data_IF_669189672829
#
_entry.id   IF_669189672829
#
_cell.length_a   1.000
_cell.length_b   1.000
_cell.length_c   1.000
_cell.angle_alpha   90.00
_cell.angle_beta   90.00
_cell.angle_gamma   90.00
#
_symmetry.space_group_name_H-M   'P 1'
#
loop_
_entity.id
_entity.type
_entity.pdbx_description
1 polymer ?
#
# COMPACT_ATOMS: atom_id res chain seq x y z
N UNK A 1 33.82 -5.51 -36.11
CA UNK A 1 34.23 -5.68 -35.21
C UNK A 1 33.57 -4.76 -34.61
N UNK A 2 32.64 -5.02 -33.46
CA UNK A 2 31.59 -3.82 -32.91
C UNK A 2 32.36 -3.55 -31.44
N UNK A 3 32.28 -1.52 -31.40
CA UNK A 3 32.74 -1.60 -30.31
C UNK A 3 31.93 -1.98 -28.95
N UNK A 4 32.37 -2.02 -27.57
CA UNK A 4 31.86 -2.40 -26.63
C UNK A 4 32.54 -0.77 -25.94
N UNK A 5 31.48 0.08 -25.71
CA UNK A 5 31.27 0.91 -24.49
C UNK A 5 31.37 0.50 -22.92
N UNK A 6 32.21 0.18 -22.27
CA UNK A 6 32.05 -0.02 -20.67
C UNK A 6 32.08 1.50 -20.07
N UNK A 7 30.87 1.47 -20.03
CA UNK A 7 30.60 2.94 -18.60
C UNK A 7 30.88 2.08 -17.19
N UNK A 8 31.82 3.21 -16.66
CA UNK A 8 32.21 3.04 -15.66
C UNK A 8 31.18 3.98 -14.47
N UNK A 9 30.87 3.58 -13.24
CA UNK A 9 29.90 4.30 -12.66
C UNK A 9 30.48 3.89 -11.14
N UNK A 10 31.19 5.32 -10.73
CA UNK A 10 31.55 5.43 -9.51
C UNK A 10 30.50 5.76 -8.34
N UNK A 11 29.84 5.03 -7.46
CA UNK A 11 29.39 5.78 -6.31
C UNK A 11 29.97 6.09 -5.52
N UNK A 12 30.44 7.19 -4.90
CA UNK A 12 31.04 7.63 -3.88
C UNK A 12 29.81 7.23 -2.53
N UNK A 13 30.31 6.93 -1.86
CA UNK A 13 29.64 6.88 -0.46
C UNK A 13 29.95 8.11 0.16
N UNK A 14 28.75 8.86 1.27
CA UNK A 14 28.32 9.58 2.09
C UNK A 14 27.68 9.49 3.17
N UNK A 15 28.78 9.10 4.00
CA UNK A 15 27.99 9.43 5.60
C UNK A 15 27.74 10.59 5.88
N UNK A 16 26.44 11.39 6.20
CA UNK A 16 26.15 11.94 7.14
C UNK A 16 25.78 12.13 8.47
N UNK A 17 26.08 11.74 9.79
CA UNK A 17 25.99 12.17 11.07
C UNK A 17 25.53 13.62 11.20
N UNK A 18 24.13 13.80 11.31
CA UNK A 18 23.61 14.65 12.04
C UNK A 18 22.82 14.24 13.35
N UNK A 19 22.26 14.15 14.34
CA UNK A 19 23.24 15.80 15.55
C UNK A 19 21.76 16.08 15.75
N UNK A 20 21.36 15.62 17.12
CA UNK A 20 20.63 16.84 17.91
C UNK A 20 20.87 18.22 18.43
N UNK A 21 19.72 19.01 18.41
CA UNK A 21 19.98 19.93 19.27
C UNK A 21 18.47 20.63 19.53
N UNK A 22 18.52 20.85 20.31
CA UNK A 22 16.95 21.39 20.76
C UNK A 22 16.90 23.16 21.06
N UNK A 23 15.67 23.47 20.76
CA UNK A 23 15.17 24.98 21.69
C UNK A 23 15.21 25.79 20.29
N UNK A 24 13.64 26.28 20.52
CA UNK A 24 13.73 27.98 20.64
C UNK A 24 12.71 28.87 19.35
N UNK A 25 12.08 28.88 19.51
CA UNK A 25 10.92 29.99 18.99
C UNK A 25 11.25 31.11 18.42
N UNK A 26 9.91 31.53 17.04
CA UNK A 26 9.29 32.60 16.71
C UNK A 26 9.38 32.66 15.37
N UNK A 27 8.54 33.33 14.41
CA UNK A 27 8.65 34.11 13.26
C UNK A 27 6.83 33.72 12.69
N UNK A 28 6.37 34.30 13.14
CA UNK A 28 4.96 34.96 12.28
C UNK A 28 4.83 35.11 10.87
N UNK A 29 4.37 34.55 9.87
CA UNK A 29 3.74 34.41 8.17
C UNK A 29 2.93 33.85 7.93
N UNK A 30 2.00 34.87 7.89
CA UNK A 30 0.62 34.80 7.02
C UNK A 30 1.07 34.68 5.60
N UNK A 31 0.61 33.75 5.04
CA UNK A 31 0.60 33.03 3.86
C UNK A 31 -1.05 32.13 3.72
N UNK A 32 -1.70 32.90 2.72
CA UNK A 32 -2.72 32.74 2.49
C UNK A 32 -2.61 31.89 0.98
N UNK A 33 -3.53 30.37 1.47
CA UNK A 33 -2.97 29.33 0.50
C UNK A 33 -3.68 28.31 0.29
N UNK A 34 -5.50 28.58 -0.24
CA UNK A 34 -6.00 27.46 -0.84
C UNK A 34 -5.75 26.01 -0.16
N UNK A 35 -6.41 26.18 1.04
CA UNK A 35 -7.11 24.38 1.47
C UNK A 35 -7.75 24.09 0.62
N UNK A 36 -6.88 22.90 -0.35
CA UNK A 36 -7.05 21.84 -1.08
C UNK A 36 -7.63 20.83 -0.31
N UNK A 37 -8.38 19.79 -0.09
CA UNK A 37 -9.21 18.70 0.88
C UNK A 37 -8.83 18.28 1.10
N UNK A 38 -8.68 17.94 2.16
CA UNK A 38 -7.46 16.91 3.01
C UNK A 38 -7.44 15.57 2.58
N UNK A 39 -6.38 15.07 2.45
CA UNK A 39 -5.72 13.77 2.54
C UNK A 39 -6.04 13.08 3.77
N UNK A 40 -7.36 12.82 3.99
CA UNK A 40 -7.82 11.86 5.91
C UNK A 40 -7.21 10.74 5.27
N UNK A 41 -5.90 10.25 5.07
CA UNK A 41 -4.91 10.05 6.00
C UNK A 41 -4.78 10.34 7.11
N UNK A 42 -5.26 9.58 8.29
CA UNK A 42 -4.85 10.19 9.65
C UNK A 42 -3.50 10.61 9.85
N UNK A 43 -2.80 11.89 10.00
CA UNK A 43 -1.91 12.37 10.34
C UNK A 43 -1.03 11.68 10.55
N UNK A 44 -0.07 11.14 10.50
CA UNK A 44 1.42 10.35 10.93
C UNK A 44 0.82 9.98 12.45
N UNK A 45 -0.34 9.33 12.34
CA UNK A 45 -0.94 8.69 14.22
C UNK A 45 -1.54 7.35 13.30
N UNK A 46 -0.14 6.22 13.01
CA UNK A 46 -0.67 4.77 12.88
C UNK A 46 -1.11 4.29 14.14
N UNK A 47 -2.22 4.35 14.73
CA UNK A 47 -3.29 3.93 15.36
C UNK A 47 -3.50 2.74 14.50
N UNK A 48 -2.19 1.47 14.33
CA UNK A 48 -2.36 0.21 14.78
C UNK A 48 -3.70 0.11 15.41
N UNK A 49 -4.90 0.17 14.98
CA UNK A 49 -6.22 -0.40 15.85
C UNK A 49 -5.78 -2.03 16.40
N UNK A 50 -5.72 -2.56 17.75
CA UNK A 50 -4.77 -3.16 18.06
C UNK A 50 -5.32 -5.16 17.84
N UNK A 51 -6.68 -4.35 17.24
CA UNK A 51 -8.04 -5.67 16.65
C UNK A 51 -7.62 -5.75 15.39
N UNK A 52 -7.48 -4.83 14.35
CA UNK A 52 -7.51 -4.66 12.99
C UNK A 52 -6.34 -5.83 12.22
N UNK A 53 -6.91 -6.69 11.89
CA UNK A 53 -5.80 -7.74 11.12
C UNK A 53 -4.98 -7.12 9.80
N UNK A 54 -5.29 -6.00 9.32
CA UNK A 54 -4.90 -5.08 8.17
C UNK A 54 -4.49 -3.67 9.07
N UNK A 55 -3.50 -3.10 8.81
CA UNK A 55 -2.94 -1.63 9.05
C UNK A 55 -2.88 -1.45 7.40
N UNK A 56 -3.22 0.40 6.95
CA UNK A 56 -2.90 0.76 6.08
C UNK A 56 -2.11 1.60 6.56
N UNK A 57 -0.72 2.14 5.85
CA UNK A 57 0.20 3.33 5.81
C UNK A 57 0.39 4.25 4.02
N UNK A 58 1.00 5.52 4.39
CA UNK A 58 1.47 5.83 3.35
C UNK A 58 3.60 6.10 3.50
N UNK A 59 3.76 5.48 2.71
CA UNK A 59 5.51 5.61 2.74
C UNK A 59 5.88 6.44 1.24
N UNK A 60 6.38 7.45 1.05
CA UNK A 60 6.57 8.28 0.07
C UNK A 60 5.77 7.93 -1.22
N UNK A 61 6.17 7.57 -2.43
CA UNK A 61 5.00 7.03 -3.16
C UNK A 61 4.32 5.82 -3.12
N UNK A 62 4.39 5.36 -2.27
CA UNK A 62 3.54 3.99 -1.56
C UNK A 62 2.05 4.38 -1.13
N UNK A 63 1.55 3.49 -0.91
CA UNK A 63 0.38 3.24 0.04
C UNK A 63 0.74 1.44 0.08
N UNK A 64 1.05 1.50 1.53
CA UNK A 64 1.57 0.59 2.37
C UNK A 64 0.41 -0.15 2.96
N UNK A 65 0.39 -1.83 2.81
CA UNK A 65 -0.61 -2.48 3.82
C UNK A 65 0.29 -3.41 4.46
N UNK A 66 -0.27 -3.70 6.01
CA UNK A 66 0.22 -4.54 6.58
C UNK A 66 -0.19 -5.30 7.02
N UNK A 67 -0.39 -6.56 6.61
CA UNK A 67 -0.72 -8.03 7.38
C UNK A 67 -0.82 -8.97 8.50
N UNK A 68 -1.50 -8.84 9.22
CA UNK A 68 -0.85 -9.51 10.90
C UNK A 68 -0.19 -11.49 10.57
N UNK A 69 0.94 -10.93 10.86
CA UNK A 69 1.02 -12.78 10.72
C UNK A 69 0.53 -13.63 11.15
N UNK A 70 -0.26 -13.42 11.96
CA UNK A 70 -1.34 -15.04 12.32
C UNK A 70 -2.10 -14.84 11.33
N UNK A 71 -2.73 -14.22 10.30
CA UNK A 71 -3.03 -14.75 8.93
C UNK A 71 -1.77 -15.30 8.36
N UNK A 72 -1.69 -16.93 7.83
CA UNK A 72 -1.46 -17.78 7.24
C UNK A 72 -1.25 -17.23 5.75
N UNK A 73 -0.19 -16.84 5.01
CA UNK A 73 -0.06 -16.73 4.14
C UNK A 73 1.22 -17.83 3.47
N UNK A 74 0.13 -17.70 1.95
CA UNK A 74 1.78 -18.67 1.45
C UNK A 74 2.76 -17.66 0.69
N UNK A 75 3.98 -17.98 -0.24
CA UNK A 75 4.91 -17.15 -0.87
C UNK A 75 4.21 -16.81 -1.56
N UNK A 76 2.95 -17.10 -2.57
CA UNK A 76 2.22 -16.40 -3.39
C UNK A 76 1.03 -15.70 -3.00
N UNK A 77 0.96 -15.25 -1.93
CA UNK A 77 -0.25 -14.59 -1.25
C UNK A 77 -0.30 -13.44 -2.30
N UNK A 78 -1.69 -13.08 -2.61
CA UNK A 78 -1.66 -11.56 -3.58
C UNK A 78 -2.84 -10.65 -2.54
N UNK A 79 -2.58 -9.60 -2.90
CA UNK A 79 -3.40 -7.82 -2.60
C UNK A 79 -4.01 -7.35 -3.65
N UNK A 80 -5.11 -7.60 -4.33
CA UNK A 80 -5.34 -7.10 -5.54
C UNK A 80 -7.01 -6.05 -5.20
N UNK A 81 -7.10 -5.37 -6.01
CA UNK A 81 -7.84 -4.21 -6.39
C UNK A 81 -9.27 -5.14 -7.59
N UNK A 82 -10.17 -5.55 -7.01
CA UNK A 82 -11.12 -6.02 -8.26
C UNK A 82 -12.06 -4.46 -8.08
N UNK A 83 -12.88 -4.21 -9.19
CA UNK A 83 -13.55 -3.39 -10.15
C UNK A 83 -15.18 -3.90 -8.94
N UNK A 84 -16.05 -2.50 -8.75
CA UNK A 84 -17.25 -2.43 -8.31
C UNK A 84 -17.34 -2.99 -6.60
N UNK A 85 -18.41 -3.67 -6.22
CA UNK A 85 -18.77 -3.55 -4.94
C UNK A 85 -19.34 -5.14 -4.91
N UNK A 86 -18.51 -5.90 -5.84
CA UNK A 86 -18.77 -7.73 -5.86
C UNK A 86 -18.14 -8.49 -4.56
N UNK A 87 -19.14 -8.84 -3.50
CA UNK A 87 -18.51 -10.21 -3.08
C UNK A 87 -17.87 -11.50 -3.27
N UNK A 88 -16.33 -11.41 -3.09
CA UNK A 88 -15.50 -12.38 -4.03
C UNK A 88 -15.80 -13.50 -3.02
N UNK A 89 -15.86 -15.18 -3.53
CA UNK A 89 -16.17 -16.14 -2.46
C UNK A 89 -14.64 -17.11 -2.37
N UNK A 90 -13.49 -16.78 -3.53
CA UNK A 90 -12.77 -17.68 -3.88
C UNK A 90 -11.79 -16.59 -4.50
N UNK A 91 -10.30 -17.21 -4.53
CA UNK A 91 -9.66 -16.65 -5.11
C UNK A 91 -9.58 -16.88 -6.81
N UNK A 92 -10.02 -17.69 -7.10
CA UNK A 92 -10.51 -17.60 -8.79
C UNK A 92 -11.40 -16.61 -9.35
N UNK A 93 -12.47 -16.69 -8.68
CA UNK A 93 -13.45 -15.47 -9.22
C UNK A 93 -12.57 -14.04 -8.84
N UNK A 94 -11.73 -13.87 -8.04
CA UNK A 94 -11.12 -12.20 -7.67
C UNK A 94 -10.62 -12.33 -8.84
N UNK A 95 -9.31 -13.16 -9.26
CA UNK A 95 -8.17 -13.00 -9.87
C UNK A 95 -8.98 -13.12 -11.63
N UNK A 96 -10.27 -13.18 -11.45
CA UNK A 96 -10.94 -13.19 -12.98
C UNK A 96 -11.50 -11.59 -13.18
N UNK A 97 -11.40 -10.97 -12.13
CA UNK A 97 -11.63 -9.79 -12.05
C UNK A 97 -10.88 -8.25 -11.67
N UNK A 98 -9.63 -8.80 -11.41
CA UNK A 98 -8.87 -8.02 -10.71
C UNK A 98 -7.83 -6.66 -11.86
N UNK A 99 -7.82 -5.87 -11.59
CA UNK A 99 -7.34 -4.80 -12.12
C UNK A 99 -5.77 -4.47 -11.96
N UNK A 100 -5.25 -4.31 -10.50
CA UNK A 100 -3.93 -3.93 -10.21
C UNK A 100 -3.96 -4.98 -9.04
N UNK A 101 -3.01 -5.80 -8.58
CA UNK A 101 -2.39 -6.64 -7.90
C UNK A 101 -0.90 -6.46 -7.84
N UNK A 102 -0.66 -6.97 -5.90
CA UNK A 102 0.89 -7.05 -6.15
C UNK A 102 0.75 -8.67 -5.07
N UNK A 103 1.82 -9.09 -5.27
CA UNK A 103 2.04 -10.38 -4.40
C UNK A 103 3.05 -9.94 -3.18
N UNK A 104 3.23 -11.13 -1.98
CA UNK A 104 3.45 -11.13 -1.00
C UNK A 104 5.51 -10.40 -1.67
N UNK A 105 5.93 -9.98 -0.74
CA UNK A 105 7.35 -9.65 -1.01
C UNK A 105 7.78 -10.24 0.25
N UNK A 106 9.11 -11.67 -0.35
CA UNK A 106 9.25 -12.42 0.73
C UNK A 106 10.14 -11.24 1.95
N UNK A 107 11.09 -10.18 1.14
CA UNK A 107 11.70 -9.85 1.75
C UNK A 107 11.52 -8.18 2.24
N UNK A 108 10.44 -8.12 2.32
CA UNK A 108 9.11 -7.05 3.08
C UNK A 108 8.48 -7.71 4.11
N UNK A 109 8.39 -8.96 4.43
CA UNK A 109 8.34 -9.50 5.10
C UNK A 109 8.47 -9.54 6.45
N UNK A 110 8.11 -9.04 7.88
CA UNK A 110 8.95 -9.02 8.67
C UNK A 110 8.29 -10.33 9.72
N UNK A 111 9.39 -10.83 10.89
CA UNK A 111 8.23 -11.57 11.91
C UNK A 111 6.68 -11.42 12.24
N UNK A 112 6.29 -10.15 12.01
CA UNK A 112 4.88 -9.78 13.01
C UNK A 112 3.90 -9.26 11.79
N UNK A 113 4.49 -9.02 10.39
CA UNK A 113 3.80 -8.75 8.89
C UNK A 113 3.93 -9.29 7.85
N UNK A 114 3.14 -9.41 7.01
CA UNK A 114 3.51 -9.42 5.35
C UNK A 114 3.09 -7.85 5.67
N UNK A 115 3.46 -7.46 3.74
CA UNK A 115 3.43 -6.32 3.48
C UNK A 115 3.20 -6.71 2.08
N UNK A 116 2.56 -5.33 2.02
CA UNK A 116 2.09 -5.08 0.05
C UNK A 116 2.17 -3.87 0.12
N UNK A 117 2.37 -3.38 -1.38
CA UNK A 117 3.15 -1.73 -1.75
C UNK A 117 2.52 -1.48 -2.75
N UNK A 118 1.46 -0.99 -2.62
CA UNK A 118 1.21 -0.44 -4.04
C UNK A 118 1.69 1.11 -4.92
N UNK A 119 2.33 1.71 -5.52
CA UNK A 119 2.62 2.66 -6.35
C UNK A 119 1.60 3.58 -5.97
N UNK A 120 1.27 4.94 -5.97
CA UNK A 120 0.64 5.42 -5.70
C UNK A 120 0.29 5.60 -7.59
N UNK A 121 1.27 6.26 -8.55
CA UNK A 121 1.43 6.11 -9.82
C UNK A 121 0.48 4.98 -10.90
N UNK A 122 0.79 3.96 -10.31
CA UNK A 122 -0.23 2.90 -10.43
C UNK A 122 -1.64 2.64 -10.31
N UNK A 123 -1.67 2.93 -8.83
CA UNK A 123 -3.08 3.55 -8.69
C UNK A 123 -3.69 4.49 -9.61
N UNK A 124 -2.61 5.65 -9.78
CA UNK A 124 -3.55 6.65 -10.63
C UNK A 124 -3.40 6.25 -11.97
N UNK A 125 -2.87 5.67 -12.47
CA UNK A 125 -2.30 5.65 -13.96
C UNK A 125 -3.21 4.07 -14.68
N UNK A 126 -3.71 3.57 -13.49
CA UNK A 126 -4.10 2.21 -13.86
C UNK A 126 -5.86 1.91 -13.71
N UNK A 127 -6.58 2.81 -12.39
CA UNK A 127 -7.40 2.50 -11.64
C UNK A 127 -8.28 3.81 -12.09
N UNK A 128 -9.44 3.46 -12.79
CA UNK A 128 -10.17 4.68 -12.86
C UNK A 128 -11.21 4.74 -11.74
N UNK A 129 -11.59 6.18 -11.87
CA UNK A 129 -12.59 6.92 -10.63
C UNK A 129 -14.28 5.38 -10.35
N UNK A 130 -13.75 5.17 -9.31
CA UNK A 130 -15.29 3.90 -8.90
C UNK A 130 -14.87 3.03 -7.62
N UNK A 131 -15.60 2.49 -7.20
CA UNK A 131 -15.84 1.70 -6.57
C UNK A 131 -15.37 0.41 -6.76
N UNK A 132 -14.26 0.00 -5.73
CA UNK A 132 -13.56 -1.02 -5.48
C UNK A 132 -13.79 -2.60 -4.33
N UNK A 133 -13.28 -3.30 -4.31
CA UNK A 133 -12.68 -4.38 -3.36
C UNK A 133 -11.98 -4.79 -3.39
N UNK A 134 -10.79 -4.55 -2.09
CA UNK A 134 -9.57 -5.16 -2.32
C UNK A 134 -9.54 -6.56 -1.69
N UNK A 135 -9.04 -7.65 -2.00
CA UNK A 135 -8.75 -8.83 -1.95
C UNK A 135 -8.16 -9.40 -1.83
N UNK A 136 -7.64 -10.12 -0.48
CA UNK A 136 -6.20 -11.25 -0.08
C UNK A 136 -6.97 -12.24 -0.13
N UNK A 137 -5.57 -12.89 -1.05
CA UNK A 137 -5.94 -14.32 -1.41
C UNK A 137 -4.32 -14.94 -0.71
N UNK A 138 -4.19 -16.04 -0.24
CA UNK A 138 -3.19 -16.67 0.80
C UNK A 138 -2.02 -17.01 -0.34
N UNK A 139 -2.55 -17.96 -1.80
CA UNK A 139 -1.75 -18.57 -2.66
C UNK A 139 -2.96 -17.59 -4.10
N UNK A 140 -1.35 -17.85 -5.33
CA UNK A 140 -2.41 -17.67 -7.02
C UNK A 140 -2.90 -19.12 -7.60
N UNK A 141 -2.55 -19.71 -7.20
CA UNK A 141 -2.90 -21.26 -7.59
C UNK A 141 -4.04 -21.74 -6.78
N UNK A 142 -5.26 -21.79 -7.41
CA UNK A 142 -6.69 -21.89 -5.95
C UNK A 142 -6.12 -21.60 -4.98
N UNK A 143 -5.70 -20.41 -5.09
CA UNK A 143 -6.17 -19.90 -3.14
C UNK A 143 -7.14 -19.98 -2.61
N UNK A 144 -7.23 -19.40 -1.47
CA UNK A 144 -8.24 -18.96 -0.73
C UNK A 144 -8.26 -17.69 -0.62
N UNK A 145 -9.65 -17.02 -1.21
CA UNK A 145 -9.80 -15.52 -0.20
C UNK A 145 -9.87 -15.24 1.14
N UNK A 146 -8.82 -14.92 1.84
CA UNK A 146 -9.09 -14.78 3.40
C UNK A 146 -9.53 -13.54 3.70
N UNK A 147 -9.70 -12.35 3.22
CA UNK A 147 -10.18 -11.46 3.90
C UNK A 147 -10.81 -10.67 2.51
N UNK A 148 -11.49 -9.66 2.80
CA UNK A 148 -11.92 -8.54 1.69
C UNK A 148 -12.57 -7.24 2.51
N UNK A 149 -12.09 -6.06 2.08
CA UNK A 149 -12.84 -4.65 2.26
C UNK A 149 -13.09 -3.52 1.13
N UNK A 150 -13.83 -2.90 1.43
CA UNK A 150 -14.03 -1.51 0.18
C UNK A 150 -13.51 -1.04 0.06
N UNK A 151 -13.09 -0.59 -1.18
CA UNK A 151 -12.15 1.05 -1.41
C UNK A 151 -12.84 1.78 -2.61
N UNK A 152 -12.57 3.16 -2.82
CA UNK A 152 -13.01 3.51 -3.99
C UNK A 152 -12.08 4.63 -4.28
N UNK A 153 -12.21 4.65 -5.62
CA UNK A 153 -10.78 5.90 -5.94
C UNK A 153 -11.60 7.24 -6.84
N UNK A 154 -11.00 8.44 -6.32
CA UNK A 154 -11.39 9.31 -6.58
C UNK A 154 -10.21 10.56 -7.23
N UNK A 155 -10.33 10.72 -8.34
CA UNK A 155 -9.13 11.68 -8.92
C UNK A 155 -7.68 10.86 -8.97
N UNK A 156 -7.85 9.33 -9.20
CA UNK A 156 -6.23 8.64 -9.12
C UNK A 156 -5.78 8.74 -7.48
N UNK A 157 -6.97 8.52 -6.79
CA UNK A 157 -6.53 8.61 -4.86
C UNK A 157 -7.14 7.73 -4.39
N UNK A 158 -6.90 6.51 -4.16
CA UNK A 158 -7.58 5.52 -3.57
C UNK A 158 -7.98 5.90 -1.66
N UNK A 159 -8.89 5.82 -1.46
CA UNK A 159 -9.69 5.23 0.35
C UNK A 159 -10.13 3.58 0.27
N UNK A 160 -9.63 3.71 1.91
CA UNK A 160 -10.06 2.31 1.62
C UNK A 160 -10.54 2.04 3.23
N UNK A 161 -11.72 1.03 3.61
CA UNK A 161 -12.53 1.00 4.60
C UNK A 161 -12.21 0.15 5.34
N UNK A 162 -11.02 0.03 6.23
CA UNK A 162 -10.54 -1.30 7.14
C UNK A 162 -11.30 -1.29 8.04
N UNK A 163 -12.94 -0.57 8.79
CA UNK A 163 -13.61 -0.77 9.26
C UNK A 163 -14.42 -1.87 9.33
N UNK A 164 -14.73 -2.10 7.96
CA UNK A 164 -15.53 -3.15 7.08
C UNK A 164 -14.31 -3.97 6.22
N UNK A 165 -13.36 -5.05 6.98
CA UNK A 165 -12.83 -6.04 6.65
C UNK A 165 -13.54 -7.00 7.28
N UNK A 166 -14.10 -8.01 5.98
CA UNK A 166 -14.31 -9.29 6.09
C UNK A 166 -13.34 -10.46 6.29
N UNK A 167 -13.91 -11.58 6.63
CA UNK A 167 -12.87 -12.64 6.91
C UNK A 167 -13.45 -13.69 6.57
N UNK A 168 -13.04 -14.65 6.08
CA UNK A 168 -13.38 -15.83 4.89
C UNK A 168 -12.62 -17.05 5.26
#
# INVERSE_FOLDING_TARGET
MKKLTVIVLALAMSFAVIGCSKGGDGGNGNGNGNAGPAVTAADDNGGDKEDSKVGMSTSGDFVVFKVKSDIKLDENAWLGFCPGSKQYKNETEADEDDVLYMYQSADKTTNEAYVFEFDKNDIKDILQDGEYVMVLCDNDDDGKLILQFPASVKGGQATFDLDNIRMN
#
